data_IF_983249159678
#
_entry.id   IF_983249159678
#
_cell.length_a   1.000
_cell.length_b   1.000
_cell.length_c   1.000
_cell.angle_alpha   90.00
_cell.angle_beta   90.00
_cell.angle_gamma   90.00
#
_symmetry.space_group_name_H-M   'P 1'
#
loop_
_entity.id
_entity.type
_entity.pdbx_description
1 polymer ?
#
# COMPACT_ATOMS: atom_id res chain seq x y z
N UNK A 1 59.01 -58.32 -12.08
CA UNK A 1 58.81 -57.75 -12.67
C UNK A 1 57.74 -56.81 -13.26
N UNK A 2 57.59 -55.86 -13.20
CA UNK A 2 56.99 -54.63 -13.27
C UNK A 2 55.48 -55.02 -14.14
N UNK A 3 54.77 -54.06 -14.23
CA UNK A 3 54.40 -52.75 -13.66
C UNK A 3 52.55 -52.46 -14.08
N UNK A 4 51.46 -52.86 -13.15
CA UNK A 4 50.74 -51.47 -12.08
C UNK A 4 50.47 -50.69 -13.27
N UNK A 5 49.55 -50.14 -12.73
CA UNK A 5 48.34 -49.13 -12.96
C UNK A 5 47.34 -48.42 -14.02
N UNK A 6 46.20 -47.99 -14.14
CA UNK A 6 45.52 -47.38 -13.65
C UNK A 6 43.60 -47.65 -14.39
N UNK A 7 43.16 -47.95 -13.28
CA UNK A 7 41.18 -47.99 -14.11
C UNK A 7 40.44 -47.07 -12.64
N UNK A 8 40.28 -45.64 -13.25
CA UNK A 8 40.01 -44.69 -12.16
C UNK A 8 38.74 -45.13 -11.98
N UNK A 9 38.34 -45.49 -10.34
CA UNK A 9 36.99 -45.70 -9.76
C UNK A 9 37.20 -44.07 -9.66
N UNK A 10 35.94 -43.74 -10.26
CA UNK A 10 35.32 -42.31 -9.88
C UNK A 10 33.63 -42.76 -9.41
N UNK A 11 33.70 -42.91 -8.29
CA UNK A 11 32.62 -43.06 -7.82
C UNK A 11 32.52 -41.82 -6.48
N UNK A 12 31.66 -40.97 -6.14
CA UNK A 12 30.97 -40.13 -5.39
C UNK A 12 31.72 -38.69 -5.55
N UNK A 13 31.12 -37.55 -5.81
CA UNK A 13 31.33 -36.79 -5.34
C UNK A 13 30.05 -35.67 -5.89
N UNK A 14 28.83 -35.94 -6.52
CA UNK A 14 27.81 -35.29 -6.66
C UNK A 14 27.29 -34.65 -5.34
N UNK A 15 27.73 -33.84 -4.45
CA UNK A 15 27.57 -33.13 -3.62
C UNK A 15 26.59 -32.17 -4.51
N UNK A 16 25.42 -32.80 -3.86
CA UNK A 16 24.08 -32.10 -4.02
C UNK A 16 24.34 -30.33 -3.57
N UNK A 17 24.63 -29.59 -4.59
CA UNK A 17 24.10 -27.76 -3.99
C UNK A 17 22.78 -28.51 -4.61
N UNK A 18 21.70 -28.85 -3.73
CA UNK A 18 20.36 -28.51 -3.55
C UNK A 18 20.68 -26.92 -2.82
N UNK A 19 20.68 -26.02 -3.19
CA UNK A 19 20.43 -24.68 -2.19
C UNK A 19 19.20 -25.29 -1.24
N UNK A 20 19.39 -25.66 0.04
CA UNK A 20 18.35 -26.10 0.67
C UNK A 20 17.72 -24.82 1.41
N UNK A 21 16.45 -24.60 0.22
CA UNK A 21 15.17 -23.79 0.90
C UNK A 21 14.82 -24.56 1.94
N UNK A 22 15.52 -23.61 3.19
CA UNK A 22 15.05 -24.61 4.02
C UNK A 22 13.40 -23.86 4.50
N UNK A 23 12.43 -25.43 4.08
CA UNK A 23 11.06 -24.87 4.21
C UNK A 23 10.33 -24.83 5.89
N UNK A 24 10.36 -23.26 6.07
CA UNK A 24 9.69 -22.88 7.38
C UNK A 24 8.62 -23.73 6.84
N UNK A 25 8.29 -25.30 7.87
CA UNK A 25 7.51 -26.21 8.41
C UNK A 25 5.75 -25.79 8.55
N UNK A 26 5.70 -24.16 8.25
CA UNK A 26 4.23 -23.92 8.42
C UNK A 26 3.51 -25.01 8.39
N UNK A 27 2.08 -25.37 9.03
CA UNK A 27 1.15 -26.63 8.50
C UNK A 27 0.49 -25.89 7.70
N UNK A 28 -0.15 -26.58 6.66
CA UNK A 28 -1.16 -26.29 5.73
C UNK A 28 -0.91 -25.28 4.73
N UNK A 29 0.67 -24.99 4.45
CA UNK A 29 1.24 -24.05 3.29
C UNK A 29 1.51 -24.74 2.04
N UNK A 30 1.46 -24.52 0.75
CA UNK A 30 1.92 -25.02 -0.35
C UNK A 30 3.44 -24.58 -0.31
N UNK A 31 4.41 -25.65 -1.69
CA UNK A 31 6.18 -24.96 -1.18
C UNK A 31 5.88 -23.57 -1.91
N UNK A 32 5.13 -23.61 -3.08
CA UNK A 32 5.16 -21.73 -3.04
C UNK A 32 4.62 -20.80 -2.43
N UNK A 33 3.82 -21.04 -1.07
CA UNK A 33 3.22 -20.31 -0.11
C UNK A 33 4.72 -20.35 0.65
N UNK A 34 5.27 -21.62 1.28
CA UNK A 34 6.31 -21.32 2.15
C UNK A 34 7.77 -20.36 1.77
N UNK A 35 7.65 -20.84 0.60
CA UNK A 35 9.14 -19.80 -0.35
C UNK A 35 9.09 -18.31 -0.31
N UNK A 36 7.72 -17.81 -0.45
CA UNK A 36 6.95 -16.82 -0.05
C UNK A 36 7.55 -15.95 1.36
N UNK A 37 7.47 -16.99 2.14
CA UNK A 37 7.87 -16.21 3.93
C UNK A 37 9.23 -16.37 4.51
N UNK A 38 10.13 -17.22 3.56
CA UNK A 38 11.28 -17.18 4.08
C UNK A 38 12.05 -15.70 4.89
N UNK A 39 11.97 -14.95 3.65
CA UNK A 39 12.72 -13.81 3.91
C UNK A 39 11.71 -12.76 4.84
N UNK A 40 10.41 -12.81 4.93
CA UNK A 40 10.06 -12.16 5.86
C UNK A 40 9.67 -13.01 7.72
N UNK A 41 10.25 -13.86 7.75
CA UNK A 41 10.05 -14.51 8.92
C UNK A 41 11.63 -14.45 9.57
N UNK A 42 12.60 -14.23 8.98
CA UNK A 42 13.60 -14.02 9.03
C UNK A 42 13.97 -12.71 9.63
N UNK A 43 13.29 -11.76 8.83
CA UNK A 43 13.14 -10.27 8.91
C UNK A 43 12.54 -10.17 10.30
N UNK A 44 11.30 -10.84 10.71
CA UNK A 44 10.67 -10.16 11.94
C UNK A 44 11.59 -11.29 13.07
N UNK A 45 12.59 -11.51 13.16
CA UNK A 45 13.08 -12.13 14.08
C UNK A 45 12.17 -12.91 15.06
N UNK A 46 12.25 -12.35 16.67
CA UNK A 46 11.43 -13.31 17.67
C UNK A 46 9.81 -12.97 17.15
N UNK A 47 9.69 -11.98 16.63
CA UNK A 47 7.91 -11.72 16.60
C UNK A 47 7.55 -12.82 15.12
N UNK A 48 8.64 -13.63 14.70
CA UNK A 48 8.08 -14.99 13.38
C UNK A 48 7.22 -15.76 14.13
N UNK A 49 7.15 -15.95 15.60
CA UNK A 49 6.20 -16.36 16.04
C UNK A 49 4.45 -16.07 16.41
N UNK A 50 4.35 -14.68 15.97
CA UNK A 50 3.15 -13.81 15.93
C UNK A 50 2.44 -14.25 14.26
N UNK A 51 4.04 -14.19 13.03
CA UNK A 51 3.75 -14.44 12.02
C UNK A 51 2.90 -15.52 11.55
N UNK A 52 3.56 -16.66 12.01
CA UNK A 52 3.06 -18.60 11.87
C UNK A 52 1.75 -18.54 12.58
N UNK A 53 1.68 -17.74 14.02
CA UNK A 53 0.10 -18.33 14.74
C UNK A 53 -0.98 -17.51 13.48
N UNK A 54 -0.44 -16.41 13.16
CA UNK A 54 -1.22 -15.08 12.47
C UNK A 54 -1.66 -16.72 11.05
N UNK A 55 -1.04 -17.35 10.64
CA UNK A 55 -0.88 -17.81 9.49
C UNK A 55 -1.90 -19.27 9.79
N UNK A 56 -1.07 -19.79 10.82
CA UNK A 56 -1.88 -21.23 11.36
C UNK A 56 -3.47 -20.83 11.82
N UNK A 57 -4.11 -19.69 11.97
CA UNK A 57 -5.39 -18.96 12.37
C UNK A 57 -6.18 -18.98 11.52
N UNK A 58 -5.98 -18.41 10.57
CA UNK A 58 -6.69 -17.50 9.43
C UNK A 58 -7.30 -18.97 8.41
N UNK A 59 -8.12 -18.81 7.82
CA UNK A 59 -8.97 -19.38 7.17
C UNK A 59 -8.31 -19.71 6.14
N UNK A 60 -8.60 -21.00 5.01
CA UNK A 60 -7.66 -20.94 4.19
C UNK A 60 -8.27 -20.00 3.04
N UNK A 61 -9.30 -20.18 2.79
CA UNK A 61 -9.39 -19.28 2.26
C UNK A 61 -9.04 -17.88 2.05
N UNK A 62 -8.61 -16.83 2.96
CA UNK A 62 -7.65 -15.96 3.20
C UNK A 62 -6.36 -15.82 2.80
N UNK A 63 -5.63 -16.62 2.94
CA UNK A 63 -4.17 -17.29 3.39
C UNK A 63 -3.62 -16.57 2.68
N UNK A 64 -3.58 -16.41 0.95
CA UNK A 64 -3.07 -15.82 -0.01
C UNK A 64 -3.08 -14.38 0.27
N UNK A 65 -3.99 -13.73 0.75
CA UNK A 65 -3.92 -12.48 1.54
C UNK A 65 -3.07 -12.26 2.35
N UNK A 66 -2.86 -12.77 3.38
CA UNK A 66 -2.24 -12.70 4.87
C UNK A 66 -1.00 -12.84 4.11
N UNK A 67 -0.70 -14.08 3.75
CA UNK A 67 0.59 -14.04 3.33
C UNK A 67 1.18 -12.73 1.80
N UNK A 68 0.45 -12.12 1.30
CA UNK A 68 0.80 -11.23 0.27
C UNK A 68 0.98 -9.73 1.64
N UNK A 69 0.16 -9.48 2.72
CA UNK A 69 0.50 -8.75 3.62
C UNK A 69 2.22 -9.22 4.13
N UNK A 70 2.20 -10.24 4.77
CA UNK A 70 3.71 -10.15 5.45
C UNK A 70 4.89 -10.31 3.94
N UNK A 71 4.77 -11.09 2.88
CA UNK A 71 5.58 -10.66 2.19
C UNK A 71 5.90 -8.90 2.02
N UNK A 72 5.12 -8.15 1.66
CA UNK A 72 5.04 -6.85 1.54
C UNK A 72 5.45 -5.67 2.68
N UNK A 73 5.06 -5.85 3.89
CA UNK A 73 5.07 -5.38 5.19
C UNK A 73 6.07 -4.92 5.58
N UNK A 74 6.66 -3.62 5.79
CA UNK A 74 7.66 -2.98 5.99
C UNK A 74 8.42 -3.38 7.42
N UNK A 75 9.45 -3.76 7.62
CA UNK A 75 10.87 -4.34 8.97
C UNK A 75 9.72 -3.77 10.24
N UNK A 76 9.35 -2.52 10.42
CA UNK A 76 9.13 -2.18 11.82
C UNK A 76 7.82 -3.12 11.77
N UNK A 77 6.89 -3.61 11.10
CA UNK A 77 5.22 -3.77 10.77
C UNK A 77 5.72 -5.56 11.44
N UNK A 78 6.47 -6.07 10.46
CA UNK A 78 7.01 -7.53 10.58
C UNK A 78 7.68 -7.98 12.21
N UNK A 79 8.42 -6.48 13.20
CA UNK A 79 9.21 -6.85 14.18
C UNK A 79 7.94 -6.69 14.63
N UNK A 80 6.56 -6.23 15.31
CA UNK A 80 5.79 -5.66 15.81
C UNK A 80 4.36 -6.12 15.58
N UNK A 81 3.69 -6.14 14.63
CA UNK A 81 2.28 -6.96 14.43
C UNK A 81 2.10 -7.95 15.35
N UNK A 82 0.96 -7.84 15.93
CA UNK A 82 0.83 -9.06 16.41
C UNK A 82 -0.33 -10.26 15.64
N UNK A 83 -0.45 -11.58 15.99
CA UNK A 83 -1.74 -12.18 14.89
C UNK A 83 -2.63 -11.42 15.19
N UNK A 84 -3.41 -10.99 16.15
CA UNK A 84 -4.38 -11.14 16.33
C UNK A 84 -4.73 -9.84 15.57
N UNK A 85 -3.52 -8.75 15.37
CA UNK A 85 -4.37 -7.37 14.34
C UNK A 85 -4.08 -7.52 12.79
N UNK A 86 -3.03 -8.89 12.44
CA UNK A 86 -2.73 -9.21 11.13
C UNK A 86 -4.61 -10.30 11.08
N UNK A 87 -5.21 -10.63 11.94
CA UNK A 87 -6.22 -11.46 11.36
C UNK A 87 -7.36 -10.88 11.71
N UNK A 88 -7.84 -9.82 12.60
CA UNK A 88 -8.32 -9.06 12.03
C UNK A 88 -8.86 -8.42 11.20
N UNK A 89 -7.83 -7.86 10.64
CA UNK A 89 -7.77 -6.84 9.36
C UNK A 89 -7.88 -7.52 7.95
N UNK A 90 -7.46 -8.82 7.85
CA UNK A 90 -7.41 -9.87 6.65
C UNK A 90 -9.17 -9.81 6.97
N UNK A 91 -9.58 -10.30 8.03
CA UNK A 91 -11.15 -11.08 8.13
C UNK A 91 -11.96 -9.75 7.63
N UNK A 92 -12.20 -8.69 8.10
CA UNK A 92 -12.48 -7.43 7.95
C UNK A 92 -12.80 -6.96 6.18
N UNK A 93 -11.26 -7.18 5.78
CA UNK A 93 -11.27 -7.08 4.37
C UNK A 93 -12.30 -7.75 3.26
N UNK A 94 -11.61 -9.01 4.25
CA UNK A 94 -12.43 -9.93 3.15
C UNK A 94 -13.91 -9.46 3.26
N UNK A 95 -14.27 -9.51 4.38
CA UNK A 95 -15.53 -9.65 5.32
C UNK A 95 -16.80 -8.49 4.15
N UNK A 96 -15.99 -7.28 4.31
CA UNK A 96 -15.80 -6.01 3.00
C UNK A 96 -16.29 -6.46 1.65
N UNK A 97 -15.19 -7.09 1.53
CA UNK A 97 -15.15 -7.71 0.24
C UNK A 97 -16.08 -8.81 -0.65
N UNK A 98 -17.24 -9.71 0.73
CA UNK A 98 -18.13 -10.34 0.46
C UNK A 98 -19.84 -9.59 0.64
N UNK A 99 -19.44 -8.50 0.96
CA UNK A 99 -20.83 -8.32 1.78
C UNK A 99 -21.40 -7.14 0.48
N UNK A 100 -20.83 -6.36 -0.85
CA UNK A 100 -21.28 -6.01 -2.39
C UNK A 100 -21.06 -6.79 -3.30
N UNK A 101 -21.68 -6.99 -4.31
CA UNK A 101 -21.24 -7.57 -5.78
C UNK A 101 -20.23 -6.42 -6.44
N UNK A 102 -20.71 -4.90 -5.92
CA UNK A 102 -18.93 -4.64 -6.69
C UNK A 102 -18.03 -4.82 -5.78
N UNK A 103 -17.83 -5.06 -4.76
CA UNK A 103 -16.39 -5.22 -4.11
C UNK A 103 -16.32 -6.66 -4.32
N UNK A 104 -16.86 -7.54 -4.77
CA UNK A 104 -16.68 -8.91 -5.43
C UNK A 104 -15.93 -8.69 -6.70
N UNK A 105 -16.82 -7.68 -7.50
CA UNK A 105 -15.59 -7.88 -8.78
C UNK A 105 -14.97 -6.98 -8.88
N UNK A 106 -14.29 -6.56 -7.85
CA UNK A 106 -12.75 -5.87 -7.61
C UNK A 106 -11.79 -7.32 -8.22
N UNK A 107 -10.45 -6.80 -9.27
CA UNK A 107 -9.39 -8.01 -9.10
C UNK A 107 -8.59 -8.53 -8.04
N UNK A 108 -8.46 -9.53 -8.10
CA UNK A 108 -7.71 -9.67 -6.48
C UNK A 108 -6.51 -8.80 -6.51
N UNK A 109 -5.62 -8.84 -6.94
CA UNK A 109 -4.73 -7.71 -7.59
C UNK A 109 -4.72 -6.64 -6.53
N UNK A 110 -5.91 -6.05 -7.28
CA UNK A 110 -6.24 -4.81 -6.41
C UNK A 110 -6.77 -4.79 -5.83
N UNK A 111 -7.47 -5.49 -4.90
CA UNK A 111 -7.84 -6.33 -4.06
C UNK A 111 -6.92 -6.41 -2.79
N UNK A 112 -5.81 -6.93 -3.32
CA UNK A 112 -4.76 -7.24 -2.63
C UNK A 112 -3.51 -5.82 -2.40
N UNK A 113 -3.78 -5.31 -3.09
CA UNK A 113 -2.58 -4.04 -3.20
C UNK A 113 -3.18 -2.80 -2.38
N UNK A 114 -4.33 -2.63 -2.80
CA UNK A 114 -5.02 -0.99 -2.32
C UNK A 114 -6.60 -1.61 -1.89
N UNK A 115 -6.94 -2.31 -1.09
CA UNK A 115 -8.44 -2.69 -0.12
C UNK A 115 -7.82 -3.02 1.32
N UNK A 116 -6.91 -4.53 0.88
CA UNK A 116 -6.20 -5.15 2.01
C UNK A 116 -5.38 -4.82 2.93
N UNK A 117 -4.47 -3.57 2.49
CA UNK A 117 -3.30 -2.98 3.50
C UNK A 117 -4.01 -2.29 4.84
N UNK A 118 -3.49 -2.74 5.67
CA UNK A 118 -3.78 -1.40 7.10
C UNK A 118 -3.29 -0.21 7.11
N UNK A 119 -2.27 0.10 6.03
CA UNK A 119 -1.86 1.39 6.47
C UNK A 119 -1.81 1.76 4.85
N UNK A 120 -1.42 3.47 4.53
CA UNK A 120 -0.88 4.03 2.85
C UNK A 120 0.01 4.21 3.16
N UNK A 121 0.64 5.14 4.40
CA UNK A 121 1.76 5.20 4.17
C UNK A 121 2.91 5.30 5.70
N UNK A 122 3.50 5.93 6.02
CA UNK A 122 4.19 5.12 7.67
C UNK A 122 3.41 6.02 8.46
N UNK A 123 2.09 6.01 8.82
CA UNK A 123 1.15 6.80 9.90
C UNK A 123 1.28 5.38 10.71
N UNK A 124 1.12 5.86 12.23
CA UNK A 124 1.12 5.03 13.21
C UNK A 124 -0.41 3.77 12.82
N UNK A 125 0.07 2.19 13.14
CA UNK A 125 -0.78 1.35 12.99
C UNK A 125 -2.18 1.14 14.14
N UNK A 126 -3.46 1.76 13.58
CA UNK A 126 -4.24 1.53 14.50
C UNK A 126 -5.38 0.46 13.73
N UNK A 127 -6.17 0.07 14.69
CA UNK A 127 -7.22 -0.54 14.38
C UNK A 127 -7.98 -1.02 14.01
N UNK A 128 -8.18 0.26 12.88
CA UNK A 128 -9.55 1.07 12.19
C UNK A 128 -10.41 0.37 11.61
N UNK A 129 -10.03 -0.67 11.31
CA UNK A 129 -10.43 -1.41 10.17
C UNK A 129 -11.79 -2.06 10.58
N UNK A 130 -12.49 -2.52 11.78
CA UNK A 130 -13.29 -3.45 12.15
C UNK A 130 -14.56 -1.98 12.74
N UNK A 131 -13.69 -1.07 13.45
CA UNK A 131 -14.36 0.36 13.82
C UNK A 131 -14.92 0.91 12.47
N UNK A 132 -13.88 0.99 11.43
CA UNK A 132 -14.93 2.13 10.21
C UNK A 132 -15.57 1.54 9.26
N UNK A 133 -15.06 -0.46 9.53
CA UNK A 133 -16.24 -0.93 8.58
C UNK A 133 -17.91 -1.01 9.65
N UNK A 134 -17.57 -1.05 10.51
CA UNK A 134 -18.97 -0.81 11.69
C UNK A 134 -19.76 0.57 11.44
N UNK A 135 -19.10 1.51 11.25
CA UNK A 135 -19.32 2.92 11.24
C UNK A 135 -19.74 3.36 9.88
N UNK A 136 -19.28 2.55 8.89
CA UNK A 136 -19.68 3.27 7.42
C UNK A 136 -19.92 2.43 6.11
N UNK A 137 -19.98 1.12 6.49
CA UNK A 137 -20.57 0.43 6.03
C UNK A 137 -22.58 0.42 5.88
N UNK A 138 -22.60 1.14 6.81
CA UNK A 138 -24.37 1.23 6.48
C UNK A 138 -24.88 2.20 5.78
N UNK A 139 -23.82 3.39 5.16
CA UNK A 139 -23.82 4.66 4.69
C UNK A 139 -23.98 3.91 3.11
N UNK A 140 -23.01 3.05 2.78
CA UNK A 140 -23.14 2.13 1.58
C UNK A 140 -24.04 1.04 0.73
N UNK A 141 -24.68 0.76 2.05
CA UNK A 141 -25.54 -0.18 1.54
C UNK A 141 -26.39 -0.14 0.48
N UNK A 142 -27.01 1.10 0.25
CA UNK A 142 -27.75 1.29 -1.20
C UNK A 142 -26.66 1.51 -2.55
N UNK A 143 -25.35 1.56 -2.20
CA UNK A 143 -24.38 2.11 -3.29
C UNK A 143 -24.47 0.78 -4.39
N UNK A 144 -23.88 1.14 -5.58
CA UNK A 144 -24.40 -0.19 -6.57
C UNK A 144 -22.66 -0.13 -7.48
N UNK A 145 -21.89 0.74 -7.31
CA UNK A 145 -20.90 0.85 -7.43
C UNK A 145 -19.91 1.48 -7.19
N UNK A 146 -18.49 0.76 -7.13
CA UNK A 146 -17.48 1.10 -6.52
C UNK A 146 -17.30 2.88 -6.51
N UNK A 147 -17.86 3.65 -7.71
CA UNK A 147 -17.86 5.54 -7.52
C UNK A 147 -18.74 6.05 -6.67
N UNK A 148 -20.01 5.12 -6.58
CA UNK A 148 -20.82 5.43 -5.90
C UNK A 148 -20.56 5.61 -4.41
N UNK A 149 -19.88 3.86 -4.01
CA UNK A 149 -19.46 4.00 -2.26
C UNK A 149 -18.77 5.18 -1.85
N UNK A 150 -17.82 5.60 -2.96
CA UNK A 150 -16.50 6.19 -2.31
C UNK A 150 -17.01 8.07 -2.47
N UNK A 151 -17.89 8.20 -3.25
CA UNK A 151 -18.49 9.29 -2.88
C UNK A 151 -19.35 9.40 -1.75
N UNK A 152 -20.13 8.74 -1.88
CA UNK A 152 -20.86 8.81 -0.76
C UNK A 152 -20.14 8.76 0.82
N UNK A 153 -19.11 8.26 0.97
CA UNK A 153 -18.34 8.32 2.21
C UNK A 153 -17.83 9.73 1.88
N UNK A 154 -17.21 9.91 0.83
CA UNK A 154 -16.06 11.24 0.86
C UNK A 154 -17.15 12.54 1.16
N UNK A 155 -19.02 12.04 0.91
CA UNK A 155 -19.81 13.33 1.70
C UNK A 155 -20.10 13.36 3.06
N UNK A 156 -19.95 12.10 3.61
CA UNK A 156 -20.76 11.81 4.99
C UNK A 156 -20.04 11.53 6.10
N UNK A 157 -18.63 11.25 6.05
CA UNK A 157 -18.33 10.42 7.31
C UNK A 157 -17.16 11.63 7.90
N UNK A 158 -17.00 12.77 7.43
CA UNK A 158 -16.27 13.73 8.02
C UNK A 158 -17.01 14.30 9.31
N UNK A 159 -18.43 14.40 9.30
CA UNK A 159 -19.59 15.42 10.11
C UNK A 159 -19.46 13.80 11.33
N UNK A 160 -19.42 12.69 11.13
CA UNK A 160 -19.65 11.27 12.27
C UNK A 160 -18.20 11.17 12.98
N UNK A 161 -17.15 11.55 11.84
CA UNK A 161 -15.95 11.71 12.68
C UNK A 161 -15.37 13.07 13.52
N UNK A 162 -16.11 14.22 13.17
CA UNK A 162 -15.54 15.61 13.83
C UNK A 162 -14.27 15.92 13.04
N UNK A 163 -13.93 15.60 12.10
CA UNK A 163 -12.39 16.35 11.55
C UNK A 163 -12.71 16.82 10.59
N UNK A 164 -11.86 17.85 10.51
CA UNK A 164 -12.10 19.00 9.98
C UNK A 164 -10.58 19.50 9.20
N UNK A 165 -10.71 19.86 7.53
CA UNK A 165 -9.07 20.39 7.65
C UNK A 165 -8.39 21.30 8.32
N UNK A 166 -7.27 21.43 8.08
CA UNK A 166 -6.67 22.54 8.93
C UNK A 166 -4.83 22.09 8.30
N UNK A 167 -4.25 23.19 7.67
CA UNK A 167 -2.96 22.85 7.31
C UNK A 167 -1.62 22.66 8.25
N UNK A 168 -2.41 23.55 9.31
CA UNK A 168 -0.87 23.89 10.43
C UNK A 168 -1.49 23.08 12.06
N UNK A 169 -2.41 23.25 12.29
CA UNK A 169 -3.52 22.99 13.68
C UNK A 169 -2.97 21.59 13.90
N UNK A 170 -3.10 20.40 13.13
CA UNK A 170 -2.62 18.84 12.90
C UNK A 170 -1.30 18.98 13.82
N UNK A 171 -1.48 17.99 14.86
CA UNK A 171 -0.01 17.60 15.47
C UNK A 171 1.37 17.11 14.46
N UNK A 172 0.76 16.37 13.56
CA UNK A 172 2.09 15.75 12.74
C UNK A 172 1.63 15.58 11.29
N UNK A 173 2.08 15.61 10.70
CA UNK A 173 1.75 15.08 9.23
C UNK A 173 0.92 13.72 8.45
N UNK A 174 1.84 13.12 9.31
CA UNK A 174 1.76 11.61 9.04
C UNK A 174 0.62 11.09 10.08
N UNK A 175 -0.80 11.75 10.63
CA UNK A 175 -1.54 11.01 11.20
C UNK A 175 -2.27 9.66 10.90
N UNK A 176 -2.17 9.00 11.85
CA UNK A 176 -2.93 7.98 11.70
C UNK A 176 -4.88 8.09 11.46
N UNK A 177 -5.46 7.43 11.57
CA UNK A 177 -7.37 7.88 11.57
C UNK A 177 -7.08 8.39 12.83
N UNK A 178 -6.94 7.41 14.14
CA UNK A 178 -7.44 7.83 15.59
C UNK A 178 -6.78 9.31 16.09
N UNK A 179 -5.25 9.40 15.16
CA UNK A 179 -4.28 10.96 15.60
C UNK A 179 -5.92 11.92 14.75
N UNK A 180 -5.65 11.66 13.85
CA UNK A 180 -6.59 12.84 12.94
C UNK A 180 -8.27 13.08 13.70
N UNK A 181 -8.69 11.69 14.23
CA UNK A 181 -9.99 11.61 14.90
C UNK A 181 -10.02 12.79 16.53
N UNK A 182 -8.82 12.40 16.93
CA UNK A 182 -8.42 12.98 18.36
C UNK A 182 -8.14 14.49 18.48
N UNK A 183 -7.55 14.98 17.51
CA UNK A 183 -7.06 15.70 16.73
C UNK A 183 -8.11 16.76 16.94
N UNK A 184 -9.30 16.19 16.16
CA UNK A 184 -10.17 16.91 15.27
C UNK A 184 -9.80 17.90 14.04
N UNK A 185 -8.59 17.95 13.27
CA UNK A 185 -7.83 18.47 11.98
C UNK A 185 -7.24 17.84 11.84
N UNK A 186 -7.10 17.82 10.33
CA UNK A 186 -6.30 17.34 9.40
C UNK A 186 -5.37 17.54 8.38
N UNK A 187 -4.05 18.08 7.34
CA UNK A 187 -4.06 18.06 6.92
C UNK A 187 -4.38 17.11 5.76
N UNK A 188 -4.45 17.76 3.71
CA UNK A 188 -4.76 16.97 3.17
C UNK A 188 -4.09 15.14 2.97
N UNK A 189 -2.94 15.48 3.64
CA UNK A 189 -2.38 13.80 4.00
C UNK A 189 -3.05 13.06 5.04
N UNK A 190 -3.43 13.60 6.38
CA UNK A 190 -4.38 12.74 7.16
C UNK A 190 -5.96 12.50 7.09
N UNK A 191 -6.63 13.92 5.83
CA UNK A 191 -7.90 13.50 5.32
C UNK A 191 -7.84 12.48 4.30
N UNK A 192 -6.74 12.46 3.23
CA UNK A 192 -6.65 11.10 2.71
C UNK A 192 -6.48 9.78 3.16
N UNK A 193 -5.45 9.56 4.03
CA UNK A 193 -5.47 8.59 4.98
C UNK A 193 -6.77 8.17 5.49
N UNK A 194 -7.82 9.44 6.33
CA UNK A 194 -8.65 8.45 6.73
C UNK A 194 -10.26 8.40 5.19
N UNK A 195 -10.01 9.07 3.80
CA UNK A 195 -11.42 8.35 3.71
C UNK A 195 -10.33 7.35 2.85
N UNK A 196 -9.42 6.64 2.64
CA UNK A 196 -8.67 5.67 1.78
C UNK A 196 -9.39 4.62 2.93
N UNK A 197 -9.26 4.77 4.30
CA UNK A 197 -9.12 3.92 5.61
C UNK A 197 -11.22 3.40 5.17
N UNK A 198 -11.76 4.64 5.50
CA UNK A 198 -13.08 4.64 5.28
C UNK A 198 -13.53 3.79 3.71
N UNK A 199 -13.04 3.76 2.64
CA UNK A 199 -13.16 3.36 1.11
C UNK A 199 -12.49 1.91 1.35
N UNK A 200 -11.62 1.60 1.90
CA UNK A 200 -11.27 0.24 2.40
C UNK A 200 -11.96 -0.59 3.14
N UNK A 201 -12.47 -0.01 4.26
CA UNK A 201 -13.28 -0.41 5.09
C UNK A 201 -14.29 -1.45 4.23
N UNK A 202 -15.20 -0.76 3.24
CA UNK A 202 -16.44 -0.96 2.99
C UNK A 202 -15.58 -1.92 1.39
N UNK A 203 -14.48 -2.10 1.38
CA UNK A 203 -14.52 -2.69 0.40
C UNK A 203 -14.01 -2.14 -0.98
N UNK A 204 -14.07 -0.95 -0.96
CA UNK A 204 -13.56 0.39 -2.56
C UNK A 204 -12.16 0.37 -2.07
N UNK A 205 -11.75 -0.23 -3.29
CA UNK A 205 -10.10 0.27 -3.59
C UNK A 205 -9.51 1.52 -3.74
N UNK A 206 -8.49 2.06 -2.73
CA UNK A 206 -8.02 3.35 -2.60
C UNK A 206 -7.00 3.78 -2.48
N UNK A 207 -5.87 4.55 -3.23
CA UNK A 207 -4.51 4.95 -2.73
C UNK A 207 -4.17 6.24 -2.58
N UNK A 208 -2.73 6.17 -1.52
CA UNK A 208 -2.72 7.39 -1.34
C UNK A 208 -1.96 8.15 -2.72
N UNK A 209 -1.95 8.96 -3.32
CA UNK A 209 -1.33 10.45 -3.84
C UNK A 209 -0.92 11.13 -3.65
N UNK A 210 0.09 11.74 -4.12
CA UNK A 210 0.49 13.19 -4.17
C UNK A 210 1.89 13.61 -5.14
N UNK A 211 2.04 14.78 -5.20
CA UNK A 211 3.08 15.32 -5.62
C UNK A 211 3.87 16.20 -4.36
N UNK A 212 5.55 15.99 -4.35
CA UNK A 212 5.96 16.33 -3.54
C UNK A 212 6.13 17.79 -3.55
N UNK A 213 5.97 18.81 -5.10
CA UNK A 213 6.02 19.83 -4.88
C UNK A 213 5.58 20.06 -6.51
N UNK A 214 4.19 20.93 -6.89
CA UNK A 214 3.19 21.57 -7.54
C UNK A 214 4.53 21.83 -9.08
N UNK A 215 4.72 22.15 -9.89
CA UNK A 215 5.33 22.30 -11.33
C UNK A 215 5.26 23.93 -10.95
N UNK A 216 4.63 24.48 -10.26
CA UNK A 216 4.37 26.19 -9.80
C UNK A 216 4.78 26.48 -9.07
N UNK A 217 5.72 25.72 -8.25
CA UNK A 217 6.03 25.65 -6.85
C UNK A 217 5.31 26.26 -5.68
N UNK A 218 4.01 26.04 -5.91
CA UNK A 218 2.81 26.47 -4.52
C UNK A 218 3.11 24.84 -3.39
N UNK A 219 4.30 24.53 -3.26
CA UNK A 219 4.30 23.34 -2.34
C UNK A 219 3.43 21.94 -2.82
N UNK A 220 3.32 21.36 -1.71
CA UNK A 220 3.16 19.86 -1.67
C UNK A 220 1.44 19.69 -2.13
N UNK A 221 1.27 18.40 -2.46
CA UNK A 221 -0.39 17.80 -2.33
C UNK A 221 -0.42 16.62 -2.59
N UNK A 222 -1.43 16.24 -1.25
CA UNK A 222 -1.76 14.77 -1.56
C UNK A 222 -3.26 14.53 -1.56
N UNK A 223 -3.55 13.64 -2.28
CA UNK A 223 -5.27 13.25 -2.45
C UNK A 223 -5.47 11.82 -2.56
N UNK A 224 -6.66 11.28 -3.48
CA UNK A 224 -6.87 10.32 -3.09
C UNK A 224 -7.34 9.59 -4.69
N UNK A 225 -6.66 8.49 -4.95
CA UNK A 225 -6.98 7.26 -6.23
C UNK A 225 -8.00 6.11 -5.48
N UNK A 226 -9.53 6.18 -6.59
CA UNK A 226 -10.96 5.41 -5.90
C UNK A 226 -9.63 4.78 -7.54
N UNK A 227 -10.53 3.01 -7.70
CA UNK A 227 -10.62 1.99 -8.56
C UNK A 227 -12.19 2.69 -8.81
N UNK A 228 -12.62 2.42 -9.90
CA UNK A 228 -14.26 3.04 -10.38
C UNK A 228 -14.92 1.19 -10.90
N UNK A 229 -14.12 0.48 -10.99
CA UNK A 229 -13.77 -0.90 -12.07
C UNK A 229 -13.44 -1.29 -13.45
N UNK A 230 -12.80 -0.06 -13.81
CA UNK A 230 -12.42 0.04 -15.04
C UNK A 230 -11.09 1.09 -15.40
N UNK A 231 -11.00 1.89 -14.19
CA UNK A 231 -9.60 2.33 -13.78
C UNK A 231 -9.25 3.18 -12.71
N UNK A 232 -8.32 3.75 -12.36
CA UNK A 232 -7.92 4.38 -11.02
C UNK A 232 -8.42 6.14 -11.40
N UNK A 233 -9.45 6.57 -10.94
CA UNK A 233 -9.95 7.72 -11.13
C UNK A 233 -9.16 8.51 -9.47
N UNK A 234 -9.45 10.20 -9.49
CA UNK A 234 -8.87 10.71 -8.22
C UNK A 234 -10.06 11.89 -8.13
N UNK A 235 -9.94 12.06 -6.09
CA UNK A 235 -10.98 12.75 -5.69
C UNK A 235 -10.01 13.38 -4.74
N UNK A 236 -10.49 14.75 -3.97
CA UNK A 236 -10.36 15.25 -2.89
C UNK A 236 -10.51 14.49 -1.72
N UNK A 237 -9.82 14.77 -0.36
CA UNK A 237 -10.71 14.40 0.27
C UNK A 237 -11.30 15.18 1.01
N UNK A 238 -12.52 15.30 1.95
CA UNK A 238 -13.69 16.14 2.31
C UNK A 238 -13.79 16.82 0.85
N UNK A 239 -13.68 16.35 -0.17
CA UNK A 239 -14.05 17.79 -1.77
C UNK A 239 -15.25 16.92 -1.88
N UNK A 240 -16.53 16.16 -1.56
CA UNK A 240 -17.05 15.48 -2.30
C UNK A 240 -17.67 16.40 -3.76
N UNK A 241 -17.77 16.06 -5.15
CA UNK A 241 -17.62 16.60 -6.10
C UNK A 241 -19.32 16.20 -7.05
N UNK A 242 -19.97 16.47 -6.93
CA UNK A 242 -21.82 16.07 -7.41
C UNK A 242 -21.41 15.53 -9.47
N UNK A 243 -20.11 15.93 -9.73
CA UNK A 243 -19.63 15.63 -10.97
C UNK A 243 -18.78 14.46 -10.96
N UNK A 244 -18.59 13.63 -9.79
CA UNK A 244 -18.01 12.36 -9.86
C UNK A 244 -16.66 12.33 -9.51
N UNK A 245 -16.20 11.10 -10.08
CA UNK A 245 -14.32 11.19 -9.42
C UNK A 245 -13.90 11.75 -10.88
N UNK A 246 -12.66 12.17 -10.74
CA UNK A 246 -12.01 13.29 -11.82
C UNK A 246 -12.06 14.40 -12.11
N UNK A 247 -13.38 14.95 -10.65
CA UNK A 247 -13.72 16.28 -10.68
C UNK A 247 -12.91 16.55 -9.59
N UNK A 248 -11.37 17.54 -9.40
CA UNK A 248 -11.53 18.28 -8.00
C UNK A 248 -10.56 19.44 -8.76
N UNK A 249 -10.27 20.83 -7.58
CA UNK A 249 -10.04 21.90 -7.79
C UNK A 249 -8.66 21.73 -8.60
N UNK A 250 -7.68 20.73 -7.90
CA UNK A 250 -6.37 20.76 -8.26
C UNK A 250 -6.16 20.02 -9.70
N UNK A 251 -7.32 19.66 -10.50
CA UNK A 251 -6.89 18.88 -11.95
C UNK A 251 -5.85 19.59 -12.96
N UNK A 252 -6.34 20.79 -13.00
CA UNK A 252 -5.24 21.83 -13.46
C UNK A 252 -3.69 22.27 -13.18
N UNK A 253 -3.50 21.98 -11.37
CA UNK A 253 -2.17 21.77 -11.43
C UNK A 253 -1.45 20.61 -11.52
N UNK A 254 -2.49 19.34 -11.48
CA UNK A 254 -1.64 18.07 -11.28
C UNK A 254 -1.37 17.81 -13.20
N UNK A 255 -2.34 18.19 -14.01
CA UNK A 255 -2.09 18.27 -15.44
C UNK A 255 -0.94 18.85 -15.89
N UNK A 256 -0.06 19.77 -15.33
CA UNK A 256 1.49 20.42 -15.03
C UNK A 256 2.65 19.94 -14.58
N UNK A 257 2.39 18.35 -13.84
CA UNK A 257 3.20 17.45 -13.40
C UNK A 257 4.31 17.30 -14.36
N UNK A 258 5.64 16.93 -13.85
CA UNK A 258 7.05 17.06 -15.03
C UNK A 258 7.56 15.42 -14.44
N UNK A 259 7.46 13.92 -15.27
CA UNK A 259 7.49 12.90 -15.03
C UNK A 259 8.78 12.37 -14.66
N UNK A 260 9.40 13.03 -15.50
CA UNK A 260 11.34 12.68 -14.94
C UNK A 260 11.50 13.99 -14.24
N UNK A 261 10.89 14.50 -13.20
CA UNK A 261 11.49 15.31 -12.31
C UNK A 261 10.62 14.84 -10.78
N UNK A 262 11.45 14.09 -10.16
CA UNK A 262 11.01 13.60 -8.73
C UNK A 262 10.35 14.37 -7.98
N UNK A 263 10.69 15.92 -7.86
CA UNK A 263 10.38 16.91 -7.19
C UNK A 263 8.65 17.23 -7.94
N UNK A 264 8.09 17.40 -8.89
CA UNK A 264 7.14 17.81 -9.65
C UNK A 264 6.61 16.45 -10.47
N UNK A 265 6.52 15.41 -10.24
CA UNK A 265 5.90 14.22 -10.62
C UNK A 265 5.11 13.92 -9.73
N UNK A 266 4.09 12.64 -10.12
CA UNK A 266 2.95 12.33 -9.43
C UNK A 266 3.38 10.80 -8.78
N UNK A 267 3.16 10.63 -7.83
CA UNK A 267 3.00 9.32 -6.94
C UNK A 267 1.86 8.89 -6.09
N UNK A 268 1.51 7.64 -6.36
CA UNK A 268 0.44 6.68 -5.69
C UNK A 268 1.44 5.45 -5.21
N UNK A 269 0.92 5.53 -3.67
CA UNK A 269 1.42 4.19 -2.79
C UNK A 269 1.12 3.04 -3.17
N UNK A 270 2.28 2.25 -2.80
CA UNK A 270 1.37 0.87 -3.04
C UNK A 270 1.95 -0.11 -2.31
N UNK A 271 1.62 -0.66 -1.29
CA UNK A 271 1.60 -2.07 -0.38
C UNK A 271 2.69 -3.30 -1.47
N UNK A 272 2.89 -3.79 -2.61
CA UNK A 272 3.32 -4.49 -3.00
C UNK A 272 4.87 -3.92 -3.86
N UNK A 273 5.98 -4.27 -3.23
CA UNK A 273 7.27 -3.75 -3.20
C UNK A 273 7.31 -3.12 -4.98
N UNK A 274 7.47 -1.87 -5.17
CA UNK A 274 8.11 -1.35 -6.53
C UNK A 274 9.36 -1.06 -6.71
N UNK A 275 9.67 0.05 -7.76
CA UNK A 275 11.29 0.42 -7.81
C UNK A 275 11.10 1.23 -7.33
N UNK A 276 10.25 2.45 -7.05
CA UNK A 276 10.03 3.47 -6.42
C UNK A 276 9.49 3.88 -5.52
N UNK A 277 10.39 4.61 -4.73
CA UNK A 277 9.31 5.35 -3.03
C UNK A 277 8.69 6.20 -2.93
N UNK A 278 7.49 6.15 -2.35
CA UNK A 278 6.73 7.12 -2.32
C UNK A 278 7.83 8.63 -1.36
N UNK A 279 7.57 9.65 -2.09
CA UNK A 279 8.61 10.79 -1.35
C UNK A 279 7.91 11.39 -0.17
N UNK A 280 7.76 10.73 1.08
CA UNK A 280 7.03 11.04 2.00
C UNK A 280 8.14 12.94 2.58
N UNK A 281 7.68 13.86 1.64
CA UNK A 281 8.17 15.01 1.85
C UNK A 281 8.53 15.27 3.84
N UNK A 282 7.57 15.02 4.41
CA UNK A 282 7.83 15.59 6.23
C UNK A 282 9.60 14.66 6.52
N UNK A 283 9.83 13.34 5.84
CA UNK A 283 10.66 12.60 6.29
C UNK A 283 11.24 11.62 5.34
N UNK A 284 12.36 12.82 4.42
CA UNK A 284 12.82 11.48 3.35
C UNK A 284 14.07 10.58 3.85
N UNK A 285 14.54 10.27 5.14
CA UNK A 285 14.41 9.23 5.35
C UNK A 285 13.93 8.12 4.94
N UNK A 286 12.45 7.42 4.95
CA UNK A 286 11.67 6.83 4.65
C UNK A 286 11.41 6.05 3.40
N UNK A 287 12.21 5.09 3.39
CA UNK A 287 12.54 4.06 2.15
C UNK A 287 11.52 2.83 1.83
N UNK A 288 10.67 2.71 3.29
CA UNK A 288 9.62 1.32 2.82
C UNK A 288 8.50 1.62 2.72
N UNK A 289 7.96 2.71 2.17
CA UNK A 289 6.63 3.21 1.31
C UNK A 289 6.85 3.10 -0.14
N UNK A 290 6.16 2.16 -0.60
CA UNK A 290 6.45 2.03 -1.86
C UNK A 290 5.41 2.99 -3.11
N UNK A 291 5.72 3.09 -3.87
CA UNK A 291 4.91 4.15 -4.78
C UNK A 291 5.09 3.60 -6.44
N UNK A 292 3.56 3.59 -7.24
CA UNK A 292 3.92 3.94 -9.19
C UNK A 292 4.26 5.53 -9.54
N UNK A 293 4.76 6.10 -10.40
CA UNK A 293 4.96 6.85 -10.97
C UNK A 293 3.90 7.10 -11.85
N UNK A 294 2.55 7.82 -11.40
CA UNK A 294 1.21 7.65 -11.94
C UNK A 294 1.04 9.18 -12.75
N UNK A 295 2.43 9.87 -13.14
CA UNK A 295 2.21 11.58 -13.83
C UNK A 295 1.24 11.24 -15.27
N UNK A 296 1.22 10.60 -16.12
CA UNK A 296 0.66 10.35 -17.24
C UNK A 296 -0.48 10.16 -17.14
N UNK A 297 -1.63 10.21 -16.48
CA UNK A 297 -2.85 9.77 -15.43
C UNK A 297 -2.86 11.01 -15.72
N UNK A 298 -2.48 12.07 -15.43
CA UNK A 298 -2.95 13.66 -15.14
C UNK A 298 -2.45 14.58 -16.11
N UNK A 299 -1.39 14.17 -16.39
CA UNK A 299 -0.74 15.05 -17.90
C UNK A 299 -1.51 14.65 -19.00
N UNK A 300 -1.77 13.43 -19.83
CA UNK A 300 -3.04 13.03 -20.73
C UNK A 300 -1.69 12.61 -21.62
N UNK A 301 -0.72 12.64 -21.23
CA UNK A 301 0.53 11.56 -22.06
C UNK A 301 0.04 9.93 -22.08
N UNK A 302 -0.36 10.11 -22.81
CA UNK A 302 -1.33 7.74 -22.93
C UNK A 302 0.31 7.38 -23.50
N UNK A 303 1.34 7.96 -23.46
CA UNK A 303 2.71 6.58 -23.99
C UNK A 303 2.29 5.42 -22.71
N UNK A 304 2.24 4.43 -23.70
CA UNK A 304 2.62 2.95 -23.45
C UNK A 304 2.01 2.74 -22.45
N UNK A 305 0.56 2.35 -21.83
CA UNK A 305 0.46 1.66 -20.43
C UNK A 305 0.74 0.20 -20.65
N UNK A 306 1.84 -0.26 -20.50
CA UNK A 306 1.90 -1.55 -19.69
C UNK A 306 1.71 -1.71 -18.53
N UNK A 307 0.44 -2.55 -18.57
CA UNK A 307 0.32 -2.82 -17.46
C UNK A 307 1.42 -4.01 -16.92
N UNK A 308 2.02 -3.80 -16.02
CA UNK A 308 3.14 -5.09 -16.03
C UNK A 308 2.75 -6.47 -15.32
N UNK A 309 2.16 -7.26 -16.22
CA UNK A 309 2.15 -8.05 -15.93
C UNK A 309 3.77 -8.93 -16.09
N UNK A 310 4.23 -9.57 -15.57
CA UNK A 310 5.51 -10.24 -15.25
C UNK A 310 6.51 -9.40 -15.06
N UNK A 311 7.18 -10.01 -14.01
CA UNK A 311 8.95 -9.98 -13.79
C UNK A 311 9.72 -9.34 -14.31
N UNK A 312 10.22 -8.17 -13.95
CA UNK A 312 12.18 -8.23 -13.97
C UNK A 312 12.39 -6.92 -13.01
N UNK A 313 13.20 -8.13 -12.36
CA UNK A 313 13.53 -7.66 -10.58
C UNK A 313 15.38 -7.46 -11.29
N UNK A 314 15.53 -6.41 -11.01
CA UNK A 314 17.04 -5.59 -11.21
C UNK A 314 16.96 -4.28 -10.38
N UNK A 315 18.72 -3.86 -9.90
CA UNK A 315 18.18 -2.95 -9.03
C UNK A 315 19.44 -1.45 -9.59
N UNK A 316 18.79 -0.80 -9.72
CA UNK A 316 19.04 0.98 -10.12
C UNK A 316 18.48 1.57 -8.98
N UNK A 317 19.46 2.01 -8.03
CA UNK A 317 19.03 3.20 -7.27
C UNK A 317 19.18 4.38 -8.03
N UNK A 318 18.33 5.28 -8.02
CA UNK A 318 18.51 6.78 -8.89
C UNK A 318 19.45 7.51 -7.96
N UNK A 319 20.23 7.83 -8.08
CA UNK A 319 21.34 8.52 -7.37
C UNK A 319 20.77 10.58 -7.42
N UNK A 320 19.60 10.39 -7.57
CA UNK A 320 18.46 11.91 -8.05
C UNK A 320 18.37 12.16 -6.77
N UNK A 321 17.79 11.18 -5.55
CA UNK A 321 17.04 11.93 -4.59
C UNK A 321 18.32 11.67 -3.57
N UNK A 322 19.14 11.34 -3.85
CA UNK A 322 20.29 11.59 -2.62
C UNK A 322 20.93 12.65 -2.54
N UNK A 323 20.82 13.54 -3.85
CA UNK A 323 21.59 14.99 -3.68
C UNK A 323 20.49 15.78 -3.16
N UNK A 324 18.97 15.10 -2.95
CA UNK A 324 17.80 15.98 -2.70
C UNK A 324 17.73 16.01 -0.99
N UNK A 325 18.41 14.90 -0.14
CA UNK A 325 18.61 15.30 1.22
C UNK A 325 20.02 16.00 1.57
N UNK A 326 20.80 16.52 0.64
CA UNK A 326 21.43 17.99 1.18
C UNK A 326 21.21 18.90 0.87
N UNK A 327 20.04 19.24 -0.10
CA UNK A 327 19.99 20.54 -0.29
C UNK A 327 19.06 21.37 0.42
N UNK A 328 18.40 20.23 1.23
CA UNK A 328 17.12 20.59 2.25
C UNK A 328 18.05 21.39 3.70
N UNK A 329 19.02 20.36 4.28
CA UNK A 329 19.52 20.49 5.32
C UNK A 329 20.30 21.98 5.13
N UNK A 330 20.50 22.58 4.18
CA UNK A 330 20.76 23.88 4.13
C UNK A 330 19.94 25.13 3.95
N UNK A 331 18.76 24.98 4.04
CA UNK A 331 17.57 25.61 4.12
C UNK A 331 16.86 25.79 5.76
N UNK A 332 17.58 25.12 6.47
CA UNK A 332 16.41 25.55 8.08
C UNK A 332 17.63 25.97 9.19
#
# INVERSE_FOLDING_TARGET
MKFIWILYAVFLSYSNLCFGIESIGVKGLSAKQSSVLVEPLKRAGANSKELIRSIESISPSRVDGLLFLIEHMPDRDLKTLSSEYLIENVNYAYKARSESDWAKSVPQEIFFNDVLPYASINERRDRWRKDFHARFSPLVKKAKTLEEAAQILNKEIWKMINVRYHARKRPKPDQSPYESIDAGFASCTGLSVLLIDACRSVGVPSRFVGTPMWANKRGNHSWVEVWDGNAWQFTGACEYSAAGLGHAWFKGSASKAIKEDPKHAIYASSWKRTKTNFPLIWDLGIDYVFAENVTDNYTGNLGNREYLSKSLIGPEVNESLLTWRFGWMRLR
#
